data_IF_176799305560
#
_entry.id   IF_176799305560
#
_cell.length_a   1.000
_cell.length_b   1.000
_cell.length_c   1.000
_cell.angle_alpha   90.00
_cell.angle_beta   90.00
_cell.angle_gamma   90.00
#
_symmetry.space_group_name_H-M   'P 1'
#
loop_
_entity.id
_entity.type
_entity.pdbx_description
1 polymer ?
#
# COMPACT_ATOMS: atom_id res chain seq x y z
N UNK A 1 4.33 33.67 68.71
CA UNK A 1 2.79 33.30 68.27
C UNK A 1 2.99 31.80 67.23
N UNK A 2 2.97 30.95 67.42
CA UNK A 2 1.44 30.05 67.81
C UNK A 2 0.46 30.41 66.07
N UNK A 3 0.01 29.39 65.83
CA UNK A 3 -0.13 28.05 65.71
C UNK A 3 -1.33 27.65 64.20
N UNK A 4 -0.96 26.56 64.16
CA UNK A 4 -1.87 25.59 63.41
C UNK A 4 -2.39 25.48 61.64
N UNK A 5 -2.30 24.43 60.92
CA UNK A 5 -2.91 23.87 60.69
C UNK A 5 -4.17 23.15 60.35
N UNK A 6 -4.67 23.13 59.10
CA UNK A 6 -5.31 22.02 58.62
C UNK A 6 -5.43 21.88 56.98
N UNK A 7 -5.55 20.19 57.09
CA UNK A 7 -6.09 20.25 55.70
C UNK A 7 -7.25 20.32 55.06
N UNK A 8 -7.78 20.56 54.14
CA UNK A 8 -9.14 19.39 53.92
C UNK A 8 -9.08 18.88 52.38
N UNK A 9 -9.59 18.25 51.57
CA UNK A 9 -10.30 17.69 50.66
C UNK A 9 -11.04 18.38 49.79
N UNK A 10 -10.64 18.62 48.42
CA UNK A 10 -12.37 18.54 47.44
C UNK A 10 -11.56 17.63 46.08
N UNK A 11 -12.73 16.93 46.51
CA UNK A 11 -13.09 15.88 45.22
C UNK A 11 -13.93 16.92 44.20
N UNK A 12 -13.86 16.65 42.62
CA UNK A 12 -13.94 17.22 41.37
C UNK A 12 -15.90 17.30 41.79
N UNK A 13 -16.31 18.94 40.26
CA UNK A 13 -17.81 18.98 39.88
C UNK A 13 -17.54 18.11 39.13
N UNK A 14 -18.46 16.94 38.82
CA UNK A 14 -19.41 16.32 37.32
C UNK A 14 -20.41 17.22 37.28
N UNK A 15 -20.61 18.02 35.96
CA UNK A 15 -21.87 18.14 35.56
C UNK A 15 -21.94 17.99 34.13
N UNK A 16 -22.88 16.72 33.96
CA UNK A 16 -23.26 16.63 32.62
C UNK A 16 -24.28 18.05 32.17
N UNK A 17 -24.55 17.28 31.11
CA UNK A 17 -25.93 18.64 30.21
C UNK A 17 -25.31 19.36 29.60
N UNK A 18 -25.24 19.41 27.91
CA UNK A 18 -26.10 20.39 26.52
C UNK A 18 -25.80 19.66 25.49
N UNK A 19 -26.92 18.49 25.39
CA UNK A 19 -26.94 18.35 24.02
C UNK A 19 -28.16 19.99 23.09
N UNK A 20 -27.44 20.40 21.80
CA UNK A 20 -28.38 20.87 21.03
C UNK A 20 -29.32 19.78 20.37
N UNK A 21 -30.44 19.68 20.04
CA UNK A 21 -31.02 19.42 18.94
C UNK A 21 -31.53 20.62 18.21
N UNK A 22 -30.81 20.10 16.68
CA UNK A 22 -31.78 20.55 15.76
C UNK A 22 -32.58 19.70 14.53
N UNK A 23 -34.18 20.91 14.67
CA UNK A 23 -35.06 19.85 13.92
C UNK A 23 -35.03 20.52 12.69
N UNK A 24 -35.61 19.33 12.06
CA UNK A 24 -35.72 19.59 10.57
C UNK A 24 -36.47 20.26 9.70
N UNK A 25 -36.42 20.41 8.75
CA UNK A 25 -36.92 21.04 7.81
C UNK A 25 -38.07 22.69 7.16
N UNK A 26 -37.83 22.93 6.30
CA UNK A 26 -38.41 22.91 5.35
C UNK A 26 -37.84 22.99 3.39
N UNK A 27 -37.92 22.47 2.81
CA UNK A 27 -38.11 22.30 1.08
C UNK A 27 -38.39 23.17 0.64
N UNK A 28 -37.53 24.33 0.14
CA UNK A 28 -38.37 25.04 -0.74
C UNK A 28 -37.49 24.69 -2.75
N UNK A 29 -38.60 24.16 -3.35
CA UNK A 29 -38.88 24.19 -4.72
C UNK A 29 -38.33 25.51 -5.35
N UNK A 30 -37.29 25.69 -5.98
CA UNK A 30 -37.56 26.83 -7.15
C UNK A 30 -37.93 26.63 -8.17
N UNK A 31 -39.33 26.55 -9.02
CA UNK A 31 -39.21 27.14 -9.82
C UNK A 31 -38.93 27.94 -11.04
N UNK A 32 -39.02 26.88 -12.47
CA UNK A 32 -38.28 27.55 -13.53
C UNK A 32 -39.68 28.93 -13.87
N UNK A 33 -38.78 29.91 -14.11
CA UNK A 33 -39.60 31.40 -14.80
C UNK A 33 -38.16 31.35 -16.02
N UNK A 34 -39.11 31.07 -17.12
CA UNK A 34 -39.19 31.32 -18.61
C UNK A 34 -39.13 33.22 -18.01
N UNK A 35 -38.16 33.61 -19.42
CA UNK A 35 -38.26 34.62 -19.94
C UNK A 35 -37.27 35.18 -20.96
N UNK A 36 -37.65 34.82 -22.67
CA UNK A 36 -38.18 35.55 -23.18
C UNK A 36 -36.57 35.70 -24.57
N UNK A 37 -37.04 35.00 -25.44
CA UNK A 37 -36.41 35.44 -27.03
C UNK A 37 -35.82 36.37 -27.09
N UNK A 38 -35.10 36.62 -27.76
CA UNK A 38 -33.84 36.47 -29.14
C UNK A 38 -33.85 36.25 -30.25
N UNK A 39 -34.71 36.43 -31.28
CA UNK A 39 -33.68 35.66 -32.20
C UNK A 39 -32.40 36.21 -32.97
N UNK A 40 -32.04 35.45 -33.54
CA UNK A 40 -31.06 36.12 -34.12
C UNK A 40 -30.17 34.84 -34.65
N UNK A 41 -30.99 35.47 -35.97
CA UNK A 41 -29.89 34.61 -36.99
C UNK A 41 -29.30 33.27 -37.57
N UNK A 42 -30.19 32.19 -38.06
CA UNK A 42 -29.31 30.93 -38.61
C UNK A 42 -27.51 31.78 -39.02
N UNK A 43 -26.67 31.57 -38.51
CA UNK A 43 -25.09 31.22 -38.74
C UNK A 43 -25.08 29.62 -38.78
N UNK A 44 -24.68 28.79 -39.60
CA UNK A 44 -24.75 27.69 -39.78
C UNK A 44 -23.31 27.38 -39.24
N UNK A 45 -22.97 27.33 -38.57
CA UNK A 45 -21.30 26.80 -37.93
C UNK A 45 -21.30 25.39 -37.88
N UNK A 46 -21.10 24.63 -38.28
CA UNK A 46 -20.62 23.32 -38.73
C UNK A 46 -19.83 22.84 -37.69
N UNK A 47 -19.94 23.24 -36.24
CA UNK A 47 -18.62 22.47 -35.47
C UNK A 47 -18.80 20.93 -35.59
N UNK A 48 -17.87 20.56 -35.52
CA UNK A 48 -17.63 18.64 -35.87
C UNK A 48 -17.67 18.84 -34.18
N UNK A 49 -18.69 18.39 -33.85
CA UNK A 49 -18.50 17.85 -32.19
C UNK A 49 -17.78 16.61 -32.51
N UNK A 50 -16.63 16.77 -32.44
CA UNK A 50 -15.74 15.82 -31.81
C UNK A 50 -15.73 15.45 -30.47
N UNK A 51 -16.79 14.23 -30.38
CA UNK A 51 -17.11 13.46 -29.48
C UNK A 51 -15.74 12.89 -28.63
N UNK A 52 -15.15 13.13 -27.84
CA UNK A 52 -13.90 13.16 -27.08
C UNK A 52 -13.82 11.76 -26.76
N UNK A 53 -13.04 10.84 -27.54
CA UNK A 53 -13.04 9.60 -27.65
C UNK A 53 -11.70 9.24 -26.30
N UNK A 54 -12.19 8.54 -25.37
CA UNK A 54 -11.55 8.33 -24.48
C UNK A 54 -11.08 6.79 -24.14
N UNK A 55 -10.27 7.17 -22.82
CA UNK A 55 -10.03 5.20 -22.48
C UNK A 55 -11.58 4.37 -22.24
N UNK A 56 -12.50 5.40 -21.82
CA UNK A 56 -13.92 4.24 -21.67
C UNK A 56 -14.05 3.83 -22.72
N UNK A 57 -13.80 3.83 -23.85
CA UNK A 57 -14.00 3.64 -25.37
C UNK A 57 -13.63 2.05 -25.64
N UNK A 58 -12.66 1.84 -24.40
CA UNK A 58 -11.92 0.31 -24.87
C UNK A 58 -12.71 -0.49 -24.14
N UNK A 59 -13.93 -0.10 -23.10
CA UNK A 59 -14.89 -0.78 -22.67
C UNK A 59 -15.89 -1.59 -24.08
N UNK A 60 -15.87 -0.34 -24.55
CA UNK A 60 -17.15 0.08 -25.75
C UNK A 60 -16.70 -1.45 -26.87
N UNK A 61 -16.99 -2.73 -27.24
CA UNK A 61 -16.87 -3.70 -28.03
C UNK A 61 -17.64 -3.59 -29.64
N UNK A 62 -17.62 -1.66 -29.71
CA UNK A 62 -18.47 -1.54 -31.15
C UNK A 62 -17.13 -1.80 -32.21
N UNK A 63 -18.01 -2.56 -32.70
CA UNK A 63 -17.23 -3.90 -34.26
C UNK A 63 -17.04 -2.38 -34.93
N UNK A 64 -15.74 -1.94 -35.06
CA UNK A 64 -15.60 -1.20 -35.98
C UNK A 64 -15.08 -1.98 -36.88
N UNK A 65 -15.82 -1.45 -38.25
CA UNK A 65 -15.16 -2.31 -39.42
C UNK A 65 -13.62 -2.17 -40.18
N UNK A 66 -13.13 -1.41 -39.53
CA UNK A 66 -11.88 -0.79 -39.79
C UNK A 66 -11.04 -2.06 -38.84
N UNK A 67 -11.34 -2.35 -37.89
CA UNK A 67 -10.32 -3.78 -36.98
C UNK A 67 -11.07 -4.72 -37.94
N UNK A 68 -12.51 -5.41 -37.98
CA UNK A 68 -12.52 -6.28 -38.69
C UNK A 68 -11.50 -6.66 -39.80
N UNK A 69 -11.65 -5.37 -41.01
CA UNK A 69 -10.42 -5.09 -42.16
C UNK A 69 -9.01 -6.18 -41.70
N UNK A 70 -8.48 -5.17 -40.68
CA UNK A 70 -7.62 -5.53 -40.17
C UNK A 70 -7.46 -6.62 -39.47
N UNK A 71 -8.56 -7.33 -39.12
CA UNK A 71 -8.01 -8.98 -38.17
C UNK A 71 -8.12 -10.15 -39.40
N UNK A 72 -8.90 -9.68 -40.92
CA UNK A 72 -8.95 -10.00 -42.11
C UNK A 72 -7.73 -10.24 -43.08
N UNK A 73 -7.00 -9.29 -42.74
CA UNK A 73 -5.55 -8.83 -43.60
C UNK A 73 -4.55 -9.83 -42.51
N UNK A 74 -4.71 -9.72 -41.19
CA UNK A 74 -4.18 -10.65 -39.91
C UNK A 74 -2.75 -9.80 -40.11
N UNK A 75 -2.99 -8.64 -39.68
CA UNK A 75 -1.98 -7.27 -39.69
C UNK A 75 -1.27 -8.05 -38.08
N UNK A 76 -0.16 -7.89 -38.33
CA UNK A 76 0.54 -7.94 -37.19
C UNK A 76 0.95 -6.80 -36.30
N UNK A 77 0.05 -6.48 -34.75
CA UNK A 77 -0.30 -5.75 -34.16
C UNK A 77 0.96 -4.81 -34.21
N UNK A 78 2.21 -4.56 -34.04
CA UNK A 78 3.30 -3.80 -33.96
C UNK A 78 3.18 -2.89 -35.40
N UNK A 79 3.34 -3.46 -36.35
CA UNK A 79 3.43 -3.17 -37.72
C UNK A 79 1.80 -2.23 -38.27
N UNK A 80 1.27 -2.24 -37.41
CA UNK A 80 -0.13 -1.38 -37.29
C UNK A 80 -0.03 -0.59 -36.46
N UNK A 81 0.69 -0.63 -35.19
CA UNK A 81 0.98 0.37 -34.16
C UNK A 81 1.88 1.82 -35.21
N UNK A 82 2.83 1.24 -35.95
CA UNK A 82 3.78 2.10 -36.56
C UNK A 82 3.26 2.82 -37.45
N UNK A 83 2.41 1.89 -38.52
CA UNK A 83 1.51 2.57 -39.65
C UNK A 83 0.53 3.56 -38.92
N UNK A 84 -0.22 3.13 -37.55
CA UNK A 84 -1.28 4.65 -37.62
C UNK A 84 0.18 5.71 -37.04
N UNK A 85 1.10 5.67 -36.71
CA UNK A 85 2.20 6.67 -36.37
C UNK A 85 2.27 7.13 -35.26
N UNK A 86 1.98 5.77 -34.20
CA UNK A 86 1.79 5.31 -32.57
C UNK A 86 3.30 5.74 -31.75
N UNK A 87 4.20 4.99 -32.83
CA UNK A 87 5.36 5.22 -32.31
C UNK A 87 6.47 6.50 -31.84
N UNK A 88 5.78 7.39 -32.51
CA UNK A 88 6.20 9.12 -32.60
C UNK A 88 6.72 9.25 -31.22
N UNK A 89 7.61 10.10 -30.74
CA UNK A 89 8.04 10.25 -29.18
C UNK A 89 6.69 11.23 -28.94
N UNK A 90 6.45 12.58 -29.46
CA UNK A 90 5.69 13.55 -29.43
C UNK A 90 4.00 13.50 -29.07
N UNK A 91 3.71 11.61 -29.96
CA UNK A 91 2.20 11.44 -29.75
C UNK A 91 1.67 10.59 -28.57
N UNK A 92 0.93 11.85 -27.50
CA UNK A 92 0.39 10.99 -26.69
C UNK A 92 -0.73 10.01 -26.55
N UNK A 93 -0.56 9.10 -26.05
CA UNK A 93 -1.45 8.02 -26.18
C UNK A 93 -2.37 7.89 -25.28
N UNK A 94 -3.01 8.12 -24.10
CA UNK A 94 -3.91 8.62 -23.74
C UNK A 94 -5.07 9.93 -24.15
N UNK A 95 -6.04 8.78 -24.46
CA UNK A 95 -7.45 9.69 -25.31
C UNK A 95 -6.84 10.35 -26.91
N UNK A 96 -6.11 9.22 -27.81
CA UNK A 96 -5.90 9.42 -28.94
C UNK A 96 -6.68 8.03 -29.43
N UNK A 97 -7.69 8.32 -30.00
CA UNK A 97 -8.64 7.65 -30.99
C UNK A 97 -7.71 6.54 -31.62
N UNK A 98 -6.85 6.93 -32.48
CA UNK A 98 -5.93 5.89 -33.51
C UNK A 98 -5.02 4.74 -32.38
N UNK A 99 -4.48 4.95 -30.90
CA UNK A 99 -4.15 4.22 -30.13
C UNK A 99 -5.26 3.12 -29.02
N UNK A 100 -6.73 3.75 -28.95
CA UNK A 100 -7.95 3.36 -28.69
C UNK A 100 -7.72 2.32 -30.12
N UNK A 101 -8.04 2.88 -30.78
CA UNK A 101 -8.66 1.55 -31.88
C UNK A 101 -7.58 0.57 -32.37
N UNK A 102 -6.04 0.73 -32.18
CA UNK A 102 -4.84 -0.12 -31.89
C UNK A 102 -5.05 -1.07 -31.30
N UNK A 103 -5.58 -0.63 -29.58
CA UNK A 103 -5.88 -1.43 -28.45
C UNK A 103 -6.47 -2.53 -28.67
N UNK A 104 -7.86 -1.95 -29.19
CA UNK A 104 -8.88 -2.61 -29.58
C UNK A 104 -8.83 -4.12 -30.11
N UNK A 105 -7.79 -3.64 -31.41
CA UNK A 105 -7.47 -4.45 -32.22
C UNK A 105 -6.91 -5.57 -31.84
N UNK A 106 -5.43 -4.99 -31.00
CA UNK A 106 -4.44 -6.11 -30.31
C UNK A 106 -5.40 -7.00 -29.24
N UNK A 107 -6.35 -6.49 -28.66
CA UNK A 107 -7.48 -7.26 -28.19
C UNK A 107 -8.09 -8.26 -28.36
N UNK A 108 -8.78 -8.32 -29.80
CA UNK A 108 -9.52 -9.11 -30.88
C UNK A 108 -8.38 -10.03 -31.42
N UNK A 109 -6.93 -9.17 -31.73
CA UNK A 109 -6.17 -10.13 -32.63
C UNK A 109 -5.66 -11.46 -32.08
N UNK A 110 -5.69 -11.38 -29.89
CA UNK A 110 -5.51 -12.14 -28.97
C UNK A 110 -6.22 -13.09 -29.10
N UNK A 111 -6.88 -12.98 -29.62
CA UNK A 111 -8.31 -14.11 -29.48
C UNK A 111 -8.14 -15.02 -30.36
N UNK A 112 -7.51 -15.23 -30.95
CA UNK A 112 -7.02 -15.88 -32.50
C UNK A 112 -6.53 -16.98 -31.70
N UNK A 113 -6.90 -18.39 -32.44
CA UNK A 113 -5.85 -19.67 -31.87
C UNK A 113 -4.82 -19.83 -32.07
N UNK A 114 -3.97 -18.99 -33.13
CA UNK A 114 -2.54 -19.49 -33.28
C UNK A 114 -1.85 -18.21 -32.95
N UNK A 115 -2.20 -16.99 -32.39
CA UNK A 115 -1.28 -15.97 -32.47
C UNK A 115 -1.15 -15.36 -31.20
N UNK A 116 -0.01 -15.39 -30.73
CA UNK A 116 0.49 -14.87 -29.09
C UNK A 116 0.91 -13.66 -29.69
N UNK A 117 0.08 -12.42 -29.58
CA UNK A 117 0.43 -11.10 -29.28
C UNK A 117 0.63 -10.54 -27.52
N UNK A 118 1.27 -11.68 -26.61
CA UNK A 118 1.17 -11.40 -25.45
C UNK A 118 1.65 -9.80 -24.47
N UNK A 119 1.29 -9.75 -23.15
CA UNK A 119 1.66 -8.60 -22.68
C UNK A 119 2.85 -7.88 -22.20
N UNK A 120 4.08 -9.17 -22.91
CA UNK A 120 5.40 -8.71 -22.70
C UNK A 120 5.87 -8.36 -24.32
N UNK A 121 4.73 -8.11 -24.92
CA UNK A 121 4.79 -7.47 -26.34
C UNK A 121 4.28 -6.19 -26.50
N UNK A 122 3.15 -6.01 -26.14
CA UNK A 122 2.78 -4.50 -25.44
C UNK A 122 3.75 -4.00 -24.91
N UNK A 123 4.13 -4.70 -23.68
CA UNK A 123 4.79 -3.63 -22.53
C UNK A 123 6.28 -3.09 -23.63
N UNK A 124 6.81 -4.07 -24.38
CA UNK A 124 8.17 -4.04 -24.83
C UNK A 124 7.96 -2.69 -26.15
N UNK A 125 6.73 -2.91 -26.62
CA UNK A 125 6.48 -1.76 -27.80
C UNK A 125 6.42 -0.65 -27.68
N UNK A 126 6.02 -0.26 -26.10
CA UNK A 126 5.20 0.44 -25.46
C UNK A 126 6.64 1.36 -24.68
N UNK A 127 7.46 0.44 -24.51
CA UNK A 127 8.15 1.21 -23.59
C UNK A 127 8.94 1.63 -24.51
N UNK A 128 9.88 1.12 -26.02
CA UNK A 128 10.39 1.37 -27.10
C UNK A 128 10.16 2.89 -27.51
N UNK A 129 9.24 3.55 -27.64
CA UNK A 129 8.47 4.11 -28.28
C UNK A 129 7.64 5.77 -27.33
N UNK A 130 7.62 5.45 -26.08
CA UNK A 130 7.35 6.77 -25.04
C UNK A 130 8.70 6.77 -23.82
N UNK A 131 7.86 7.83 -23.40
CA UNK A 131 8.89 7.96 -22.27
C UNK A 131 8.18 7.21 -20.36
N UNK A 132 8.93 6.95 -19.96
CA UNK A 132 8.79 6.46 -18.37
C UNK A 132 7.48 7.07 -17.79
N UNK A 133 7.29 8.37 -17.87
CA UNK A 133 6.40 9.30 -17.45
C UNK A 133 4.96 9.20 -18.52
N UNK A 134 5.40 9.17 -19.38
CA UNK A 134 4.06 9.05 -20.46
C UNK A 134 3.41 7.00 -20.09
N UNK A 135 4.26 6.27 -19.76
CA UNK A 135 4.15 5.37 -19.88
C UNK A 135 3.56 4.98 -18.10
N UNK A 136 3.98 5.76 -17.35
CA UNK A 136 3.21 5.68 -16.10
C UNK A 136 1.95 6.35 -15.68
N UNK A 137 1.46 7.42 -16.48
CA UNK A 137 0.21 8.19 -16.65
C UNK A 137 -0.64 6.78 -17.58
N UNK A 138 0.10 6.49 -19.23
CA UNK A 138 -0.54 5.53 -19.33
C UNK A 138 -1.54 4.31 -18.87
N UNK A 139 -0.44 3.59 -18.49
CA UNK A 139 -0.72 2.49 -16.95
C UNK A 139 -1.54 2.58 -16.15
N UNK A 140 -1.51 4.02 -15.59
CA UNK A 140 -2.29 4.23 -14.50
C UNK A 140 -3.84 4.86 -15.11
N UNK A 141 -4.04 4.85 -16.31
CA UNK A 141 -5.66 5.83 -16.92
C UNK A 141 -5.95 4.71 -17.66
N UNK A 142 -5.08 3.18 -18.08
CA UNK A 142 -5.60 2.32 -18.35
C UNK A 142 -6.64 1.58 -17.68
N UNK A 143 -5.81 1.28 -16.15
CA UNK A 143 -6.58 0.45 -15.05
C UNK A 143 -7.95 0.91 -14.75
N UNK A 144 -8.30 2.54 -14.98
CA UNK A 144 -9.33 2.86 -14.90
C UNK A 144 -10.39 2.18 -15.45
N UNK A 145 -9.90 1.33 -16.07
CA UNK A 145 -11.46 0.89 -16.84
C UNK A 145 -11.12 -0.64 -16.72
N UNK A 146 -12.19 -1.43 -16.09
CA UNK A 146 -12.45 -2.43 -15.47
C UNK A 146 -11.60 -3.37 -15.48
N UNK A 147 -12.21 -4.07 -17.50
CA UNK A 147 -11.55 -5.03 -18.16
C UNK A 147 -10.23 -4.88 -18.38
N UNK A 148 -9.65 -4.00 -18.18
CA UNK A 148 -8.17 -3.51 -18.46
C UNK A 148 -6.97 -3.42 -16.79
N UNK A 149 -8.20 -3.80 -15.69
CA UNK A 149 -7.29 -3.00 -14.78
C UNK A 149 -5.80 -4.37 -14.40
N UNK A 150 -6.05 -5.99 -14.30
CA UNK A 150 -5.09 -6.96 -14.53
C UNK A 150 -4.21 -6.35 -15.39
N UNK A 151 -4.10 -6.27 -16.73
CA UNK A 151 -3.45 -6.16 -17.47
C UNK A 151 -2.60 -4.70 -17.29
N UNK A 152 -3.20 -3.58 -16.56
CA UNK A 152 -2.57 -2.60 -16.05
C UNK A 152 -1.77 -2.49 -15.09
N UNK A 153 -2.87 -3.14 -13.85
CA UNK A 153 -1.09 -3.85 -12.91
C UNK A 153 0.22 -4.47 -13.26
N UNK A 154 -0.34 -5.25 -13.98
CA UNK A 154 0.36 -6.05 -14.36
C UNK A 154 1.99 -5.27 -15.34
N UNK A 155 1.43 -4.16 -16.30
CA UNK A 155 2.55 -3.26 -16.88
C UNK A 155 3.22 -2.46 -15.63
N UNK A 156 1.99 -1.70 -14.90
CA UNK A 156 2.47 -1.15 -13.47
C UNK A 156 4.27 -2.03 -13.09
N UNK A 157 3.79 -3.00 -12.39
CA UNK A 157 4.73 -3.99 -12.20
C UNK A 157 6.09 -4.31 -13.31
N UNK A 158 5.67 -3.94 -14.58
CA UNK A 158 6.88 -4.12 -15.84
C UNK A 158 7.76 -2.88 -15.44
N UNK A 159 7.17 -1.59 -15.06
CA UNK A 159 7.79 -0.78 -15.44
C UNK A 159 8.91 -0.58 -14.20
N UNK A 160 8.22 -1.28 -13.16
CA UNK A 160 8.93 -0.94 -11.69
C UNK A 160 10.41 -1.89 -11.63
N UNK A 161 10.74 -1.50 -12.42
CA UNK A 161 12.56 -1.65 -12.31
C UNK A 161 13.35 -0.53 -12.16
N UNK A 162 13.47 0.71 -12.10
CA UNK A 162 14.50 1.55 -12.07
C UNK A 162 14.05 2.70 -10.94
N UNK A 163 15.22 3.27 -9.99
CA UNK A 163 14.36 4.51 -9.19
C UNK A 163 13.69 5.55 -9.26
N UNK A 164 13.98 5.64 -10.84
CA UNK A 164 13.04 6.65 -11.56
C UNK A 164 11.57 6.11 -12.08
N UNK A 165 11.27 5.03 -12.42
CA UNK A 165 9.86 4.70 -11.98
C UNK A 165 8.99 4.54 -10.74
N UNK A 166 10.21 4.15 -9.55
CA UNK A 166 9.27 3.99 -8.45
C UNK A 166 8.84 5.41 -8.20
N UNK A 167 9.68 6.98 -8.01
CA UNK A 167 9.11 7.87 -7.50
C UNK A 167 8.20 8.67 -8.79
N UNK A 168 8.37 8.43 -9.65
CA UNK A 168 6.99 8.82 -11.00
C UNK A 168 5.63 7.51 -10.53
N UNK A 169 5.43 6.60 -10.51
CA UNK A 169 4.97 5.77 -9.79
C UNK A 169 4.10 6.45 -8.21
N UNK A 170 5.13 6.44 -7.29
CA UNK A 170 4.44 7.05 -5.98
C UNK A 170 3.85 8.34 -6.03
N UNK A 171 4.60 8.93 -7.51
CA UNK A 171 3.43 10.67 -7.43
C UNK A 171 1.97 10.75 -7.72
N UNK A 172 2.30 9.79 -9.08
CA UNK A 172 1.42 9.32 -9.90
C UNK A 172 -0.12 8.77 -8.67
N UNK A 173 0.25 7.75 -8.15
CA UNK A 173 -0.54 7.29 -6.66
C UNK A 173 -1.04 7.79 -6.14
N UNK A 174 -0.21 9.08 -5.34
CA UNK A 174 -0.24 10.09 -4.89
C UNK A 174 -1.37 11.09 -5.06
N UNK A 175 -1.17 11.35 -6.46
CA UNK A 175 -1.65 12.55 -6.92
C UNK A 175 -3.22 12.00 -7.10
N UNK A 176 -3.28 11.37 -7.41
CA UNK A 176 -4.59 9.73 -8.13
C UNK A 176 -5.43 9.41 -6.34
N UNK A 177 -4.77 9.40 -5.60
CA UNK A 177 -5.29 9.21 -4.23
C UNK A 177 -5.46 7.54 -3.99
N UNK A 178 -4.79 6.26 -4.55
CA UNK A 178 -4.65 5.43 -4.67
C UNK A 178 -4.11 4.83 -3.59
N UNK A 179 -4.80 4.17 -2.78
CA UNK A 179 -4.77 4.06 -1.20
C UNK A 179 -3.65 3.37 -0.88
N UNK A 180 -2.80 2.69 -0.08
CA UNK A 180 -1.97 1.45 0.44
C UNK A 180 -2.11 0.56 -0.14
N UNK A 181 -3.46 -0.05 -0.17
CA UNK A 181 -4.99 -1.11 -0.36
C UNK A 181 -4.32 -1.44 -1.53
N UNK A 182 -4.65 -0.53 -2.13
CA UNK A 182 -4.80 -0.77 -3.78
C UNK A 182 -2.97 -0.69 -4.25
N UNK A 183 -2.38 0.02 -4.21
CA UNK A 183 -0.72 -0.21 -4.06
C UNK A 183 -0.27 -1.57 -3.45
N UNK A 184 -0.58 -2.07 -2.82
CA UNK A 184 -0.42 -3.39 -2.71
C UNK A 184 -0.77 -4.69 -3.23
N UNK A 185 -1.96 -4.39 -3.65
CA UNK A 185 -2.80 -5.10 -4.67
C UNK A 185 -1.59 -4.64 -6.36
N UNK A 186 -1.52 -3.91 -6.52
CA UNK A 186 -0.89 -3.63 -7.92
C UNK A 186 0.77 -4.12 -8.32
N UNK A 187 1.44 -3.90 -6.65
CA UNK A 187 2.57 -4.87 -6.43
C UNK A 187 2.50 -6.00 -6.41
N UNK A 188 1.54 -7.01 -5.98
CA UNK A 188 1.52 -8.40 -5.90
C UNK A 188 2.01 -8.67 -4.75
N UNK A 189 1.99 -8.01 -3.66
CA UNK A 189 2.41 -7.77 -2.36
C UNK A 189 2.41 -9.55 -1.51
N UNK A 190 1.33 -9.67 -1.53
CA UNK A 190 0.46 -10.66 -0.60
C UNK A 190 1.24 -12.29 -1.73
N UNK A 191 1.36 -12.55 -2.59
CA UNK A 191 2.35 -13.61 -2.65
C UNK A 191 3.83 -13.28 -2.84
N UNK A 192 4.02 -12.22 -2.24
CA UNK A 192 5.53 -12.01 -2.67
C UNK A 192 6.33 -12.21 -1.08
N UNK A 193 7.62 -12.52 -0.81
CA UNK A 193 8.54 -12.58 0.65
C UNK A 193 8.37 -10.95 0.96
N UNK A 194 7.99 -11.07 2.37
CA UNK A 194 7.57 -9.28 2.76
C UNK A 194 8.65 -9.41 4.00
N UNK A 195 9.73 -9.09 3.08
CA UNK A 195 11.74 -8.69 3.96
C UNK A 195 12.26 -7.84 3.10
N UNK A 196 13.18 -7.15 3.87
CA UNK A 196 13.80 -5.93 3.07
C UNK A 196 14.75 -5.85 2.11
N UNK A 197 14.74 -7.42 1.59
CA UNK A 197 15.42 -7.34 0.22
C UNK A 197 14.75 -7.37 -0.79
N UNK A 198 13.25 -7.32 -0.65
CA UNK A 198 12.19 -7.50 -1.87
C UNK A 198 11.80 -5.69 -2.08
N UNK A 199 12.33 -4.81 -2.96
CA UNK A 199 12.01 -3.60 -2.90
C UNK A 199 11.06 -2.87 -3.34
N UNK A 200 9.67 -3.80 -3.33
CA UNK A 200 8.72 -3.32 -4.05
C UNK A 200 8.00 -3.49 -2.36
N UNK A 201 8.41 -4.29 -1.31
CA UNK A 201 7.52 -4.54 -0.14
C UNK A 201 8.29 -2.83 0.71
N UNK A 202 9.36 -2.77 0.26
CA UNK A 202 10.22 -1.79 0.98
C UNK A 202 9.78 -0.11 0.58
N UNK A 203 9.39 0.05 -1.03
CA UNK A 203 8.78 0.83 -1.45
C UNK A 203 7.29 1.02 -1.09
N UNK A 204 6.52 0.13 -0.74
CA UNK A 204 5.04 -0.14 -0.41
C UNK A 204 4.89 0.62 0.89
N UNK A 205 5.88 0.22 1.89
CA UNK A 205 6.10 1.41 2.95
C UNK A 205 6.39 2.42 3.34
N UNK A 206 7.04 2.67 2.27
CA UNK A 206 7.53 4.17 1.63
C UNK A 206 6.67 4.94 1.17
N UNK A 207 5.94 4.39 0.61
CA UNK A 207 4.63 5.31 -0.23
C UNK A 207 3.28 4.98 0.93
N UNK A 208 3.62 3.67 1.68
CA UNK A 208 2.22 4.24 2.56
C UNK A 208 2.59 5.94 3.48
N UNK A 209 3.74 5.46 4.14
CA UNK A 209 4.46 7.03 4.67
C UNK A 209 4.43 8.41 4.48
N UNK A 210 4.42 8.22 2.81
CA UNK A 210 4.09 9.45 2.13
C UNK A 210 2.59 9.48 2.14
N UNK A 211 1.72 8.42 1.34
CA UNK A 211 0.09 8.39 2.00
C UNK A 211 -0.46 9.62 3.04
N UNK A 212 0.26 8.27 4.55
CA UNK A 212 0.08 8.99 5.30
C UNK A 212 0.15 10.82 5.72
N UNK A 213 1.14 11.05 5.69
CA UNK A 213 1.97 12.48 5.39
C UNK A 213 1.13 13.13 4.69
N UNK A 214 0.49 12.70 3.42
CA UNK A 214 -0.24 13.65 2.79
C UNK A 214 -1.68 13.43 3.04
N UNK A 215 -2.42 12.32 2.49
CA UNK A 215 -3.73 12.48 3.53
C UNK A 215 -4.35 12.67 4.92
N UNK A 216 -3.32 12.77 5.83
CA UNK A 216 -3.34 12.47 6.98
C UNK A 216 -3.34 10.98 8.03
N UNK A 217 -2.98 11.13 8.60
CA UNK A 217 -2.25 9.48 9.77
C UNK A 217 -3.38 8.49 9.79
N UNK A 218 -4.87 9.28 9.89
CA UNK A 218 -6.05 8.26 10.21
C UNK A 218 -6.69 7.95 8.55
N UNK A 219 -6.24 8.26 8.01
CA UNK A 219 -6.18 7.94 6.24
C UNK A 219 -6.19 6.40 5.57
N UNK A 220 -4.78 5.83 6.72
CA UNK A 220 -4.32 4.42 6.92
C UNK A 220 -3.92 4.21 8.11
N UNK A 221 -4.29 3.58 8.84
CA UNK A 221 -3.68 3.29 9.78
C UNK A 221 -2.04 2.72 10.05
N UNK A 222 -1.88 2.26 11.05
CA UNK A 222 -0.59 1.45 11.78
C UNK A 222 -1.23 0.02 11.65
N UNK A 223 -2.14 0.23 12.40
CA UNK A 223 -3.20 -1.26 12.43
C UNK A 223 -3.68 -1.74 11.15
N UNK A 224 -3.92 -1.04 10.12
CA UNK A 224 -4.50 -1.29 9.02
C UNK A 224 -2.76 -1.67 7.89
N UNK A 225 -1.86 -1.30 7.88
CA UNK A 225 -0.85 -1.70 7.80
C UNK A 225 -0.32 -3.42 7.94
N UNK A 226 -0.82 -3.56 9.48
CA UNK A 226 -0.48 -5.11 10.29
C UNK A 226 -1.26 -6.04 9.45
N UNK A 227 -2.82 -5.23 9.63
CA UNK A 227 -3.41 -6.27 8.92
C UNK A 227 -3.28 -6.70 7.74
N UNK A 228 -2.62 -6.19 6.80
CA UNK A 228 -2.40 -6.72 5.12
C UNK A 228 -0.82 -7.41 5.58
N UNK A 229 -0.37 -7.26 6.26
CA UNK A 229 1.36 -8.14 6.44
C UNK A 229 0.37 -9.63 7.15
N UNK A 230 -0.35 -9.76 8.03
CA UNK A 230 -0.53 -10.77 8.33
C UNK A 230 -1.23 -11.30 7.86
N UNK A 231 -2.25 -10.66 7.29
CA UNK A 231 -3.60 -11.29 6.24
C UNK A 231 -2.65 -11.95 4.42
N UNK A 232 -1.59 -11.49 4.78
CA UNK A 232 -0.79 -12.24 3.04
C UNK A 232 0.59 -13.25 4.06
N UNK A 233 0.77 -13.05 5.31
CA UNK A 233 1.68 -13.78 5.91
C UNK A 233 1.32 -14.53 7.30
N UNK A 234 0.17 -15.51 7.61
CA UNK A 234 -0.09 -15.66 9.11
C UNK A 234 1.09 -15.74 10.25
N UNK A 235 2.25 -16.11 9.82
CA UNK A 235 2.70 -16.14 11.18
C UNK A 235 3.43 -14.97 11.53
N UNK A 236 3.06 -14.25 12.13
CA UNK A 236 3.36 -13.27 12.58
C UNK A 236 4.60 -12.48 13.28
N UNK A 237 5.05 -13.81 14.32
CA UNK A 237 6.45 -13.52 14.73
C UNK A 237 7.97 -13.74 13.80
N UNK A 238 7.54 -14.04 12.38
CA UNK A 238 8.40 -13.55 12.04
C UNK A 238 8.96 -11.95 11.25
N UNK A 239 7.70 -11.55 11.60
CA UNK A 239 7.73 -10.13 10.82
C UNK A 239 8.76 -9.17 12.51
N UNK A 240 8.79 -10.10 13.60
CA UNK A 240 9.63 -9.44 14.22
C UNK A 240 11.13 -8.94 13.81
N UNK A 241 11.76 -10.20 12.82
CA UNK A 241 12.95 -9.52 12.44
C UNK A 241 13.07 -8.84 11.56
N UNK A 242 12.15 -9.07 10.51
CA UNK A 242 11.23 -7.83 9.20
C UNK A 242 11.30 -6.67 10.00
N UNK A 243 10.88 -6.43 11.13
CA UNK A 243 10.66 -5.13 11.48
C UNK A 243 12.15 -4.44 12.28
N UNK A 244 12.79 -5.54 13.14
CA UNK A 244 14.37 -5.44 13.59
C UNK A 244 15.09 -4.28 12.58
N UNK A 245 15.04 -5.03 11.22
CA UNK A 245 15.94 -4.91 9.98
C UNK A 245 15.31 -3.61 9.63
N UNK A 246 14.29 -3.36 9.60
CA UNK A 246 13.77 -1.88 8.86
C UNK A 246 14.12 -0.69 9.89
N UNK A 247 14.19 -1.28 10.74
CA UNK A 247 14.78 0.22 11.83
C UNK A 247 16.32 0.72 11.44
N UNK A 248 17.11 -0.04 10.59
CA UNK A 248 18.19 0.44 9.68
C UNK A 248 18.11 1.38 8.89
N UNK A 249 16.52 1.65 8.36
CA UNK A 249 16.29 2.44 7.54
C UNK A 249 15.99 3.73 7.88
N UNK A 250 16.56 5.24 7.84
CA UNK A 250 16.18 6.29 8.87
C UNK A 250 14.55 6.78 8.43
N UNK A 251 14.05 6.32 7.32
CA UNK A 251 12.71 6.96 6.45
C UNK A 251 11.58 5.84 6.85
N UNK A 252 12.25 4.90 8.00
CA UNK A 252 11.62 3.84 8.01
C UNK A 252 11.24 3.09 9.72
N UNK A 253 12.23 4.10 10.08
CA UNK A 253 12.55 3.69 11.51
C UNK A 253 11.80 3.84 12.26
N UNK A 254 10.58 4.74 12.21
CA UNK A 254 10.19 5.00 13.80
C UNK A 254 8.71 4.18 13.43
N UNK A 255 8.30 3.23 11.93
CA UNK A 255 7.12 2.71 11.64
C UNK A 255 7.26 1.26 11.76
N UNK A 256 9.00 0.76 11.45
CA UNK A 256 9.20 -0.49 12.40
C UNK A 256 9.43 -0.57 13.76
N UNK A 257 9.48 0.33 14.39
CA UNK A 257 9.58 0.60 16.27
C UNK A 257 8.02 0.29 16.58
N UNK A 258 7.35 1.07 15.88
CA UNK A 258 5.22 1.50 16.46
C UNK A 258 5.03 -0.52 16.00
N UNK A 259 5.47 -0.53 14.89
CA UNK A 259 4.55 -2.26 14.08
C UNK A 259 5.29 -3.04 15.47
N UNK A 260 6.96 -3.31 15.52
CA UNK A 260 7.40 -4.21 16.30
C UNK A 260 6.38 -4.32 17.18
N UNK A 261 6.58 -2.85 18.64
CA UNK A 261 6.26 -2.91 19.71
C UNK A 261 4.53 -3.38 20.02
N UNK A 262 3.92 -2.88 18.67
CA UNK A 262 1.97 -3.71 18.36
C UNK A 262 2.52 -5.21 18.02
N UNK A 263 3.69 -5.61 17.32
CA UNK A 263 3.59 -7.28 17.15
C UNK A 263 3.96 -7.68 19.16
N UNK A 264 4.79 -7.18 19.69
CA UNK A 264 5.08 -7.48 20.91
C UNK A 264 3.55 -7.77 21.30
N UNK A 265 2.88 -6.51 22.05
CA UNK A 265 2.06 -6.70 22.84
C UNK A 265 1.33 -7.55 22.46
N UNK A 266 0.74 -7.68 21.54
CA UNK A 266 -0.02 -8.81 20.96
C UNK A 266 0.53 -10.15 21.33
N UNK A 267 1.75 -10.11 21.19
CA UNK A 267 2.22 -11.76 21.27
C UNK A 267 1.92 -12.26 22.78
N UNK A 268 2.52 -10.93 23.50
CA UNK A 268 2.14 -10.87 25.35
C UNK A 268 0.83 -11.48 25.58
N UNK A 269 0.01 -10.34 25.36
CA UNK A 269 -1.41 -9.81 25.91
C UNK A 269 -2.71 -10.72 25.37
N UNK A 270 -2.06 -10.69 24.22
CA UNK A 270 -3.83 -11.56 23.34
C UNK A 270 -2.79 -13.08 22.88
N UNK A 271 -1.78 -13.60 22.85
CA UNK A 271 -1.42 -14.93 22.33
C UNK A 271 -0.71 -15.31 23.33
N UNK A 272 -0.70 -14.57 24.41
CA UNK A 272 0.17 -15.00 25.81
C UNK A 272 1.10 -16.03 25.94
N UNK A 273 2.02 -15.27 24.71
CA UNK A 273 3.51 -15.85 24.31
C UNK A 273 4.57 -15.52 25.41
N UNK A 274 4.86 -16.77 25.93
CA UNK A 274 6.75 -16.23 27.22
C UNK A 274 7.24 -15.99 25.98
N UNK A 275 8.53 -15.51 26.17
CA UNK A 275 10.05 -15.38 25.64
C UNK A 275 10.66 -16.63 24.49
N UNK A 276 10.63 -17.92 25.53
CA UNK A 276 11.16 -19.14 24.92
C UNK A 276 9.81 -19.90 23.84
N UNK A 277 8.53 -19.76 23.83
CA UNK A 277 8.00 -19.97 22.90
C UNK A 277 7.87 -18.90 21.75
N UNK A 278 7.57 -17.32 21.99
CA UNK A 278 8.45 -16.71 21.36
C UNK A 278 9.68 -16.91 20.39
N UNK A 279 10.56 -17.02 20.73
CA UNK A 279 11.74 -17.74 20.05
C UNK A 279 11.45 -18.48 19.24
N UNK A 280 10.98 -19.76 19.94
CA UNK A 280 10.70 -20.86 18.99
C UNK A 280 9.81 -20.79 17.51
N UNK A 281 8.88 -20.06 17.32
CA UNK A 281 8.37 -19.11 16.58
C UNK A 281 8.95 -18.26 15.48
N UNK A 282 10.03 -18.17 16.40
CA UNK A 282 11.25 -17.20 15.35
C UNK A 282 11.35 -17.58 14.29
N UNK A 283 11.93 -18.62 14.73
CA UNK A 283 13.23 -19.87 13.99
C UNK A 283 13.04 -20.79 13.88
N UNK A 284 11.65 -21.63 13.72
CA UNK A 284 10.84 -22.61 13.52
C UNK A 284 11.62 -23.27 11.79
N UNK A 285 11.66 -24.43 12.11
CA UNK A 285 11.62 -25.72 13.06
C UNK A 285 13.02 -25.94 14.04
N UNK A 286 13.99 -24.93 14.02
CA UNK A 286 14.77 -24.84 15.08
C UNK A 286 14.29 -24.50 16.49
N UNK A 287 14.80 -25.06 17.49
CA UNK A 287 14.84 -24.52 19.11
C UNK A 287 15.17 -23.03 19.40
N UNK A 288 14.49 -22.06 19.97
CA UNK A 288 15.05 -20.82 20.19
C UNK A 288 16.27 -20.31 20.47
N UNK A 289 17.36 -21.65 21.68
CA UNK A 289 18.38 -21.47 21.72
C UNK A 289 19.46 -21.41 20.77
N UNK A 290 18.73 -21.64 19.25
CA UNK A 290 19.74 -21.67 18.16
C UNK A 290 19.71 -20.15 18.38
N UNK A 291 19.11 -19.12 18.41
CA UNK A 291 19.30 -17.76 18.50
C UNK A 291 20.44 -16.94 19.20
N UNK A 292 20.67 -18.12 20.09
CA UNK A 292 21.86 -17.42 21.14
C UNK A 292 23.11 -17.85 20.51
N UNK A 293 23.27 -18.38 19.70
CA UNK A 293 24.59 -19.08 18.67
C UNK A 293 25.27 -17.83 17.47
N UNK A 294 23.84 -16.88 17.46
CA UNK A 294 23.90 -15.93 16.23
C UNK A 294 24.75 -14.62 17.30
N UNK A 295 25.62 -13.80 16.78
CA UNK A 295 25.81 -12.53 17.18
C UNK A 295 24.94 -11.66 17.44
N UNK A 296 25.52 -10.57 18.33
CA UNK A 296 24.46 -9.51 18.95
C UNK A 296 24.08 -8.82 17.89
N UNK A 297 24.57 -8.61 17.10
CA UNK A 297 23.62 -7.38 15.76
C UNK A 297 23.20 -8.63 14.92
N UNK A 298 23.01 -9.90 15.10
CA UNK A 298 22.16 -10.45 14.27
C UNK A 298 20.32 -10.02 14.87
N UNK A 299 19.63 -9.73 13.55
CA UNK A 299 18.03 -9.46 13.56
C UNK A 299 17.52 -10.24 14.42
N UNK A 300 17.98 -11.26 14.76
CA UNK A 300 16.95 -12.66 15.13
C UNK A 300 17.51 -12.34 16.23
N UNK A 301 18.45 -12.69 16.53
CA UNK A 301 19.17 -12.14 18.20
C UNK A 301 18.62 -11.14 18.76
N UNK A 302 18.78 -9.90 18.23
CA UNK A 302 18.07 -8.38 19.06
C UNK A 302 16.65 -8.65 19.01
N UNK A 303 15.58 -9.33 18.40
CA UNK A 303 14.57 -9.06 17.85
C UNK A 303 14.01 -10.37 19.22
N UNK A 304 14.37 -11.66 19.99
CA UNK A 304 14.57 -11.99 20.99
C UNK A 304 14.90 -11.51 21.73
N UNK A 305 15.71 -10.29 22.05
CA UNK A 305 16.44 -9.65 23.18
C UNK A 305 14.95 -8.42 23.46
N UNK A 306 14.53 -8.08 22.42
CA UNK A 306 13.75 -6.82 22.52
C UNK A 306 12.70 -7.54 23.14
N UNK A 307 11.91 -8.43 22.31
CA UNK A 307 10.93 -8.86 23.27
C UNK A 307 10.71 -9.13 24.32
N UNK A 308 11.97 -9.79 24.90
CA UNK A 308 12.21 -10.57 26.36
C UNK A 308 12.14 -9.43 27.31
N UNK A 309 13.05 -8.00 26.93
CA UNK A 309 12.82 -6.76 27.77
C UNK A 309 11.49 -6.09 27.43
N UNK A 310 10.60 -6.39 26.69
CA UNK A 310 9.12 -5.75 26.77
C UNK A 310 8.53 -6.98 27.07
N UNK A 311 8.71 -7.68 27.16
CA UNK A 311 7.67 -8.91 28.21
C UNK A 311 7.95 -9.05 29.58
N UNK A 312 9.37 -8.57 29.92
CA UNK A 312 9.68 -8.53 31.41
C UNK A 312 9.00 -6.81 32.14
N UNK A 313 9.29 -6.02 31.05
CA UNK A 313 8.43 -4.57 31.59
C UNK A 313 7.02 -5.04 31.64
N UNK A 314 6.64 -5.59 30.49
CA UNK A 314 5.29 -5.57 30.49
C UNK A 314 4.30 -6.83 31.53
N UNK A 315 5.07 -7.39 32.25
CA UNK A 315 4.47 -8.35 33.47
C UNK A 315 5.04 -7.70 34.92
N UNK A 316 6.18 -7.30 35.07
CA UNK A 316 7.31 -7.34 36.17
C UNK A 316 7.46 -5.89 36.40
N UNK A 317 7.49 -4.67 35.03
CA UNK A 317 7.35 -3.64 35.86
C UNK A 317 9.22 -2.97 35.30
N UNK A 318 9.12 -2.02 35.46
CA UNK A 318 11.13 -1.72 35.00
C UNK A 318 12.08 -2.24 35.91
N UNK A 319 11.87 -2.51 36.96
CA UNK A 319 12.60 -3.45 38.13
C UNK A 319 12.91 -4.45 37.23
N UNK A 320 12.40 -5.21 36.56
CA UNK A 320 12.27 -6.81 36.04
C UNK A 320 12.72 -6.50 34.58
N UNK A 321 12.57 -4.95 33.93
CA UNK A 321 13.32 -5.08 32.97
C UNK A 321 14.80 -4.32 33.28
N UNK A 322 14.71 -4.17 34.00
CA UNK A 322 16.35 -3.63 34.74
C UNK A 322 17.24 -4.74 34.65
N UNK A 323 16.44 -6.28 35.19
CA UNK A 323 17.13 -7.42 35.88
C UNK A 323 17.32 -7.96 34.52
N UNK A 324 16.27 -8.15 33.83
CA UNK A 324 17.03 -8.78 32.24
C UNK A 324 17.78 -7.98 31.04
N UNK A 325 17.88 -6.68 31.43
CA UNK A 325 18.53 -5.81 30.68
C UNK A 325 20.23 -6.29 31.27
N UNK A 326 20.05 -6.15 32.57
CA UNK A 326 21.53 -6.65 33.08
C UNK A 326 22.27 -7.73 32.73
N UNK A 327 21.48 -9.02 32.81
CA UNK A 327 21.66 -10.29 32.28
C UNK A 327 22.30 -10.53 30.74
N UNK A 328 21.25 -9.58 29.60
CA UNK A 328 21.78 -9.98 28.90
C UNK A 328 23.52 -8.95 28.27
N UNK A 329 23.57 -7.87 29.59
CA UNK A 329 24.61 -6.83 29.25
C UNK A 329 26.06 -8.06 30.02
N UNK A 330 25.65 -8.81 30.64
CA UNK A 330 26.91 -9.50 31.01
C UNK A 330 26.57 -10.93 30.23
N UNK A 331 26.13 -11.41 29.34
CA UNK A 331 26.50 -12.58 28.08
C UNK A 331 25.86 -13.19 28.57
N UNK A 332 24.52 -13.42 29.78
CA UNK A 332 23.87 -14.44 29.96
C UNK A 332 22.16 -14.53 29.56
N UNK A 333 22.38 -14.50 28.43
CA UNK A 333 21.17 -14.47 27.74
C UNK A 333 19.66 -15.62 28.09
N UNK A 334 20.03 -16.85 28.65
CA UNK A 334 19.73 -18.12 29.33
C UNK A 334 19.05 -17.60 30.12
N UNK A 335 19.90 -16.59 31.31
CA UNK A 335 19.78 -16.34 32.20
C UNK A 335 18.20 -15.30 32.27
N UNK A 336 18.42 -14.42 31.21
CA UNK A 336 18.11 -13.20 31.38
C UNK A 336 16.48 -13.51 30.78
N UNK A 337 16.44 -14.94 30.02
CA UNK A 337 14.55 -14.93 29.72
C UNK A 337 14.24 -15.72 30.62
N UNK A 338 15.04 -16.54 31.59
CA UNK A 338 14.75 -17.71 32.86
C UNK A 338 14.18 -16.34 33.73
N UNK A 339 14.80 -15.22 34.25
CA UNK A 339 14.30 -14.23 35.00
C UNK A 339 12.98 -13.42 34.41
N UNK A 340 12.87 -12.97 33.04
CA UNK A 340 11.42 -12.49 32.32
C UNK A 340 10.96 -13.38 32.87
N UNK A 341 10.80 -14.79 32.31
CA UNK A 341 9.45 -16.00 32.71
C UNK A 341 8.97 -15.89 34.15
N UNK A 342 10.18 -15.57 35.25
CA UNK A 342 9.94 -16.18 36.58
C UNK A 342 9.20 -14.83 37.40
N UNK A 343 9.76 -13.98 36.68
CA UNK A 343 8.43 -12.54 37.44
C UNK A 343 6.98 -12.39 37.08
N UNK A 344 6.88 -13.15 35.41
CA UNK A 344 5.24 -13.45 35.36
C UNK A 344 4.35 -14.32 35.98
N UNK A 345 5.35 -15.44 36.37
CA UNK A 345 4.78 -16.58 37.18
C UNK A 345 4.26 -15.52 38.84
N UNK A 346 4.66 -14.85 39.16
CA UNK A 346 4.99 -14.50 40.66
C UNK A 346 3.32 -13.29 40.80
N UNK A 347 2.78 -12.83 39.48
CA UNK A 347 1.77 -12.22 39.38
C UNK A 347 0.69 -12.59 38.99
N UNK A 348 0.57 -13.86 38.28
CA UNK A 348 -0.95 -14.78 38.60
C UNK A 348 -0.77 -15.61 39.67
#
# INVERSE_FOLDING_TARGET
>A
MKTNIHQTNATPPSLRDSIPSFSASPVETFTSRYLRHYETANVVNKDDTEERVGLSDLSTSVGNLVNKAFLKLDMNPSGLFAMLNLAHARVKLDNNARFIQWFQYVLRYRQKELRWFDDDKIFKLLQKSKSEDDLVTLFHNLRQVPELKNLADKMQRMLWKSPSSHELMSQIWLKTSETPNEVFKILNLKSATLDVHNKKFLQWLRYTELYRAEKGVNSFSELQTMHFLLDAKPIETQFGTVFQKLKQFPDLEKLAENMQIYLFERSIHVLKYNPKHFGDLLVNPSPWKSILTEPKNDATFQTLEAYTLKYAKALGGDDAEGIVKTLFAKDEPIAAIEAAMKVAKLLR
#
